data_IF_190097699838
#
_entry.id   IF_190097699838
#
_cell.length_a   1.000
_cell.length_b   1.000
_cell.length_c   1.000
_cell.angle_alpha   90.00
_cell.angle_beta   90.00
_cell.angle_gamma   90.00
#
_symmetry.space_group_name_H-M   'P 1'
#
loop_
_entity.id
_entity.type
_entity.pdbx_description
1 polymer ?
#
# COMPACT_ATOMS: atom_id res chain seq x y z
N UNK A 1 1.47 -7.54 4.98
CA UNK A 1 1.68 -6.31 4.46
C UNK A 1 2.16 -5.77 5.77
N UNK A 2 2.33 -3.94 5.18
CA UNK A 2 3.20 -3.49 6.25
C UNK A 2 2.63 -2.05 6.43
N UNK A 3 2.74 -1.46 7.32
CA UNK A 3 2.10 -0.21 8.17
C UNK A 3 2.92 0.43 8.67
N UNK A 4 3.18 1.83 8.17
CA UNK A 4 4.15 2.75 8.49
C UNK A 4 3.37 3.34 9.64
N UNK A 5 4.13 4.25 10.59
CA UNK A 5 3.67 4.91 11.81
C UNK A 5 2.95 5.94 11.15
N UNK A 6 2.21 6.50 10.45
CA UNK A 6 1.10 7.68 10.00
C UNK A 6 -0.05 6.51 9.62
N UNK A 7 0.16 5.71 9.17
CA UNK A 7 -1.49 5.02 9.13
C UNK A 7 -1.42 4.24 10.48
N UNK A 8 -0.74 3.74 11.45
CA UNK A 8 -1.07 3.38 12.67
C UNK A 8 -1.98 4.37 13.75
N UNK A 9 -1.09 5.58 13.01
CA UNK A 9 -1.88 6.83 14.45
C UNK A 9 -3.15 6.68 14.17
N UNK A 10 -3.67 6.36 12.56
CA UNK A 10 -5.16 6.84 12.37
C UNK A 10 -5.62 5.67 13.31
N UNK A 11 -5.43 4.22 12.61
CA UNK A 11 -5.76 3.11 13.39
C UNK A 11 -5.75 2.91 15.18
N UNK A 12 -4.83 3.77 15.48
CA UNK A 12 -4.67 3.84 17.41
C UNK A 12 -5.90 4.92 17.51
N UNK A 13 -6.14 5.99 16.70
CA UNK A 13 -7.86 6.43 17.36
C UNK A 13 -8.86 5.71 16.65
N UNK A 14 -9.15 4.97 16.26
CA UNK A 14 -10.04 3.87 16.39
C UNK A 14 -9.47 3.02 17.78
N UNK A 15 -8.84 2.54 18.18
CA UNK A 15 -8.76 2.01 19.09
C UNK A 15 -8.10 0.39 18.92
N UNK A 16 -7.39 0.50 17.74
CA UNK A 16 -7.12 -0.92 17.46
C UNK A 16 -5.57 -1.16 17.60
N UNK A 17 -5.06 -0.11 18.21
CA UNK A 17 -3.78 -0.27 18.61
C UNK A 17 -3.17 -1.97 19.41
N UNK A 18 -4.34 -2.45 20.32
CA UNK A 18 -3.71 -3.19 21.51
C UNK A 18 -4.08 -4.93 20.27
N UNK A 19 -4.90 -4.96 19.50
CA UNK A 19 -4.99 -5.88 18.69
C UNK A 19 -3.89 -6.02 17.45
N UNK A 20 -3.79 -4.86 16.98
CA UNK A 20 -2.52 -4.62 16.25
C UNK A 20 -1.16 -5.06 16.41
N UNK A 21 -0.93 -4.48 17.44
CA UNK A 21 0.78 -4.54 18.05
C UNK A 21 0.17 -6.19 18.13
N UNK A 22 -0.10 -7.14 19.02
CA UNK A 22 -0.31 -8.58 19.23
C UNK A 22 -0.32 -8.96 18.18
N UNK A 23 -0.97 -8.96 16.91
CA UNK A 23 -0.56 -9.53 15.56
C UNK A 23 0.62 -9.32 15.09
N UNK A 24 0.82 -8.13 15.04
CA UNK A 24 2.13 -7.89 14.28
C UNK A 24 3.31 -7.98 14.38
N UNK A 25 4.76 -7.58 14.02
CA UNK A 25 5.79 -7.99 14.10
C UNK A 25 6.27 -6.59 13.94
N UNK A 26 6.84 -6.01 14.95
CA UNK A 26 7.56 -4.34 14.83
C UNK A 26 8.79 -4.55 14.12
N UNK A 27 8.89 -3.09 13.30
CA UNK A 27 10.43 -3.61 12.11
C UNK A 27 11.20 -2.19 12.65
N UNK A 28 12.43 -2.25 13.73
CA UNK A 28 13.04 -1.27 13.83
C UNK A 28 13.67 -0.81 12.47
N UNK A 29 14.51 -0.78 11.62
CA UNK A 29 14.49 -1.07 9.87
C UNK A 29 14.15 -1.46 8.98
N UNK A 30 14.46 -0.79 7.88
CA UNK A 30 14.20 -1.22 6.48
C UNK A 30 15.94 -1.26 6.43
N UNK A 31 16.59 -2.93 6.04
CA UNK A 31 18.17 -2.98 5.55
C UNK A 31 17.96 -3.27 4.55
N UNK A 32 18.46 -2.46 3.55
CA UNK A 32 18.90 -2.50 2.18
C UNK A 32 20.21 -3.56 2.42
N UNK A 33 20.31 -4.72 1.05
CA UNK A 33 21.49 -5.31 0.77
C UNK A 33 21.24 -5.25 -0.46
N UNK A 34 22.56 -5.70 -1.51
CA UNK A 34 23.20 -5.91 -2.78
C UNK A 34 22.48 -7.21 -3.29
N UNK A 35 21.23 -7.52 -4.18
CA UNK A 35 20.83 -8.71 -4.70
C UNK A 35 21.87 -9.86 -4.78
N UNK A 36 22.64 -9.90 -5.41
CA UNK A 36 23.82 -10.51 -5.92
C UNK A 36 24.89 -11.42 -4.58
N UNK A 37 25.63 -10.29 -3.65
CA UNK A 37 26.08 -10.69 -2.48
C UNK A 37 25.70 -10.53 -1.74
N UNK A 38 24.32 -10.07 -1.26
CA UNK A 38 23.42 -10.22 0.25
C UNK A 38 24.47 -9.53 1.13
N UNK A 39 25.08 -8.36 0.89
CA UNK A 39 25.76 -7.31 1.66
C UNK A 39 25.07 -6.68 1.94
N UNK A 40 25.19 -6.13 3.15
CA UNK A 40 24.37 -4.81 3.44
C UNK A 40 24.83 -3.32 2.89
N UNK A 41 24.13 -2.93 2.37
CA UNK A 41 24.26 -1.32 1.91
C UNK A 41 23.78 -0.22 3.30
N UNK A 42 22.57 -0.28 3.89
CA UNK A 42 22.35 0.49 4.53
C UNK A 42 21.13 -0.29 5.75
N UNK A 43 20.78 0.44 6.43
CA UNK A 43 19.62 0.14 8.10
C UNK A 43 18.75 1.87 7.66
N UNK A 44 17.86 1.92 7.07
CA UNK A 44 16.99 2.85 6.98
C UNK A 44 16.03 2.81 8.63
N UNK A 45 16.06 3.61 9.04
CA UNK A 45 15.17 3.38 10.75
C UNK A 45 13.86 4.05 9.95
N UNK A 46 12.91 3.39 10.85
CA UNK A 46 11.30 3.30 10.50
C UNK A 46 10.05 3.92 11.65
N UNK A 47 10.87 4.10 12.45
CA UNK A 47 10.13 4.08 13.77
C UNK A 47 10.08 5.82 13.81
N UNK A 48 9.02 6.00 14.14
CA UNK A 48 8.62 7.95 13.73
C UNK A 48 8.99 8.48 15.26
N UNK A 49 9.33 9.79 15.22
CA UNK A 49 9.19 10.20 16.37
C UNK A 49 9.15 10.32 18.17
N UNK A 50 8.37 10.31 18.18
CA UNK A 50 6.98 10.05 19.67
C UNK A 50 7.28 8.71 19.33
N UNK A 51 8.33 7.64 18.81
CA UNK A 51 8.04 6.17 19.06
C UNK A 51 7.16 5.20 18.56
N UNK A 52 6.11 5.57 17.77
CA UNK A 52 5.21 5.19 16.76
C UNK A 52 6.24 4.44 16.21
N UNK A 53 5.70 2.62 16.03
CA UNK A 53 6.41 1.82 15.37
C UNK A 53 6.11 1.53 14.05
N UNK A 54 7.07 1.02 13.21
CA UNK A 54 6.49 0.43 11.88
C UNK A 54 5.69 -1.28 12.17
N UNK A 55 4.95 -1.63 11.64
CA UNK A 55 4.26 -3.03 11.83
C UNK A 55 4.23 -3.83 10.31
N UNK A 56 4.80 -4.78 10.80
CA UNK A 56 4.96 -6.27 9.73
C UNK A 56 3.66 -6.78 10.00
N UNK A 57 2.83 -7.19 8.77
CA UNK A 57 1.35 -8.24 9.59
C UNK A 57 0.64 -8.50 8.13
N UNK A 58 -0.18 -9.67 8.53
CA UNK A 58 -0.84 -10.68 7.74
C UNK A 58 -2.21 -9.37 7.16
N UNK A 59 -2.64 -9.94 5.93
CA UNK A 59 -3.63 -8.13 5.53
C UNK A 59 -4.89 -8.52 5.99
N UNK A 60 -5.71 -9.92 6.23
CA UNK A 60 -6.39 -10.52 6.61
C UNK A 60 -6.79 -10.12 8.22
N UNK A 61 -5.81 -9.92 9.10
CA UNK A 61 -5.66 -9.39 10.49
C UNK A 61 -6.20 -7.71 10.94
N UNK A 62 -5.59 -7.20 9.54
CA UNK A 62 -6.18 -5.42 9.80
C UNK A 62 -7.36 -5.77 9.19
N UNK A 63 -7.89 -6.33 8.25
CA UNK A 63 -8.96 -6.35 7.44
C UNK A 63 -9.82 -6.96 8.47
N UNK A 64 -9.88 -8.21 9.05
CA UNK A 64 -10.65 -8.80 10.33
C UNK A 64 -10.78 -7.56 11.46
N UNK A 65 -10.17 -6.63 11.67
CA UNK A 65 -10.02 -6.02 13.04
C UNK A 65 -10.34 -4.85 12.57
N UNK A 66 -10.59 -4.22 11.48
CA UNK A 66 -11.57 -3.19 11.05
C UNK A 66 -12.97 -3.80 10.52
N UNK A 67 -13.30 -4.85 10.11
CA UNK A 67 -14.34 -5.41 10.03
C UNK A 67 -15.17 -5.54 11.60
N UNK A 68 -14.78 -6.21 12.63
CA UNK A 68 -14.85 -5.98 13.78
C UNK A 68 -15.56 -4.86 14.27
N UNK A 69 -14.67 -3.69 13.98
CA UNK A 69 -15.37 -2.32 14.26
C UNK A 69 -16.00 -2.11 13.49
N UNK A 70 -16.25 -2.19 12.65
CA UNK A 70 -17.59 -1.78 11.39
C UNK A 70 -18.88 -2.80 12.16
N UNK A 71 -18.54 -3.82 12.60
CA UNK A 71 -20.51 -4.95 12.40
C UNK A 71 -20.43 -4.02 14.44
N UNK A 72 -19.44 -3.34 15.27
CA UNK A 72 -19.70 -3.29 16.45
C UNK A 72 -19.88 -1.77 16.41
N UNK A 73 -20.55 -1.29 15.51
CA UNK A 73 -21.44 0.34 15.47
C UNK A 73 -22.22 -0.18 14.99
N UNK A 74 -23.20 0.60 15.42
CA UNK A 74 -24.90 0.89 15.58
C UNK A 74 -24.67 2.13 13.89
N UNK A 75 -23.99 2.58 13.30
CA UNK A 75 -23.80 3.54 12.46
C UNK A 75 -23.14 3.32 11.35
N UNK A 76 -23.20 1.99 11.07
CA UNK A 76 -22.54 1.03 9.66
C UNK A 76 -23.53 0.36 9.52
N UNK A 77 -24.04 -0.25 8.03
CA UNK A 77 -24.50 -0.97 7.69
C UNK A 77 -23.68 -1.94 6.66
N UNK A 78 -23.32 -3.27 7.07
CA UNK A 78 -22.49 -3.93 6.26
C UNK A 78 -23.23 -4.67 5.25
N UNK A 79 -23.28 -4.57 3.56
CA UNK A 79 -23.94 -5.16 3.03
C UNK A 79 -22.82 -6.06 1.56
N UNK A 80 -22.58 -7.57 2.44
CA UNK A 80 -21.39 -8.35 1.51
C UNK A 80 -22.47 -8.77 0.00
N UNK A 81 -21.42 -9.14 -0.82
CA UNK A 81 -22.06 -9.95 -2.16
C UNK A 81 -23.20 -9.01 -3.06
N UNK A 82 -22.89 -7.49 -3.03
CA UNK A 82 -23.78 -6.72 -3.53
C UNK A 82 -22.34 -5.84 -4.28
N UNK A 83 -22.29 -6.35 -5.57
CA UNK A 83 -21.01 -5.91 -6.52
C UNK A 83 -21.95 -4.49 -6.86
N UNK A 84 -21.26 -3.55 -7.32
CA UNK A 84 -22.11 -2.11 -8.00
C UNK A 84 -22.01 -2.12 -9.15
N UNK A 85 -23.11 -1.77 -10.17
CA UNK A 85 -22.60 -1.74 -11.24
C UNK A 85 -23.07 -0.49 -12.31
N UNK A 86 -23.78 0.76 -11.58
CA UNK A 86 -23.93 2.03 -12.37
C UNK A 86 -24.68 3.07 -10.96
N UNK A 87 -24.16 4.43 -11.45
CA UNK A 87 -24.21 5.39 -10.77
C UNK A 87 -24.70 6.64 -11.84
N UNK A 88 -25.84 7.78 -11.07
CA UNK A 88 -26.20 8.57 -11.82
C UNK A 88 -26.54 9.89 -10.59
N UNK A 89 -26.66 10.92 -11.42
CA UNK A 89 -27.20 12.07 -10.40
C UNK A 89 -28.52 12.38 -10.56
N UNK A 90 -29.51 12.12 -9.26
CA UNK A 90 -30.88 12.33 -9.10
C UNK A 90 -31.23 13.40 -7.95
N UNK A 91 -31.32 14.39 -8.55
CA UNK A 91 -31.10 15.79 -7.90
C UNK A 91 -30.15 15.86 -6.93
N UNK A 92 -30.23 16.10 -5.91
CA UNK A 92 -29.17 16.57 -4.53
C UNK A 92 -28.50 15.01 -3.97
N UNK A 93 -29.31 13.68 -4.89
CA UNK A 93 -28.76 12.34 -4.17
C UNK A 93 -28.17 11.54 -5.41
N UNK A 94 -27.03 10.68 -5.12
CA UNK A 94 -26.37 9.88 -6.08
C UNK A 94 -27.30 8.69 -6.30
N UNK A 95 -28.33 8.48 -7.08
CA UNK A 95 -28.33 7.06 -7.38
C UNK A 95 -27.45 6.11 -7.75
N UNK A 96 -27.60 4.80 -6.92
CA UNK A 96 -26.59 3.60 -6.98
C UNK A 96 -27.33 2.50 -7.34
N UNK A 97 -26.96 1.95 -8.19
CA UNK A 97 -27.26 0.19 -8.93
C UNK A 97 -26.63 -0.72 -7.96
N UNK A 98 -26.57 -1.38 -7.63
CA UNK A 98 -26.24 -2.75 -7.07
C UNK A 98 -27.11 -3.56 -7.89
N UNK A 99 -26.08 -5.34 -7.98
CA UNK A 99 -26.41 -6.74 -7.84
C UNK A 99 -26.67 -7.27 -6.69
N UNK A 100 -27.24 -8.10 -6.26
CA UNK A 100 -27.01 -8.69 -5.20
C UNK A 100 -28.17 -10.21 -5.69
N UNK A 101 -27.75 -11.01 -4.58
CA UNK A 101 -28.78 -12.36 -4.83
C UNK A 101 -29.71 -12.12 -5.28
N UNK A 102 -30.59 -11.51 -4.65
CA UNK A 102 -32.02 -10.95 -5.10
C UNK A 102 -32.50 -10.01 -6.52
N UNK A 103 -31.41 -10.23 -7.13
CA UNK A 103 -31.21 -8.96 -7.88
C UNK A 103 -31.23 -7.60 -8.07
N UNK A 104 -31.26 -6.96 -9.35
CA UNK A 104 -31.22 -5.55 -9.14
C UNK A 104 -31.68 -4.96 -7.99
N UNK A 105 -31.02 -3.95 -7.31
CA UNK A 105 -31.13 -2.95 -6.20
C UNK A 105 -30.95 -1.51 -6.56
N UNK A 106 -32.00 -0.70 -6.16
CA UNK A 106 -31.35 1.00 -6.63
C UNK A 106 -31.03 1.54 -4.80
N UNK A 107 -30.34 2.32 -4.73
CA UNK A 107 -30.08 2.99 -3.57
C UNK A 107 -29.82 4.68 -3.86
N UNK A 108 -29.78 5.45 -2.70
CA UNK A 108 -29.67 6.90 -2.87
C UNK A 108 -29.16 7.34 -2.13
N UNK A 109 -28.17 7.73 -2.21
CA UNK A 109 -27.03 8.15 -1.14
C UNK A 109 -26.61 9.84 -1.66
N UNK A 110 -26.51 10.42 -0.32
CA UNK A 110 -26.42 12.06 -0.33
C UNK A 110 -24.60 12.06 -0.61
N UNK A 111 -23.51 11.29 -0.35
CA UNK A 111 -22.48 10.62 -0.89
C UNK A 111 -22.07 9.36 -1.14
N UNK A 112 -21.29 9.02 -2.27
CA UNK A 112 -20.48 8.06 -2.30
C UNK A 112 -19.14 7.86 -2.60
N UNK A 113 -18.51 6.78 -1.97
CA UNK A 113 -17.01 6.85 -1.59
C UNK A 113 -16.78 5.94 -2.09
N UNK A 114 -15.91 5.95 -3.26
CA UNK A 114 -15.58 5.20 -4.24
C UNK A 114 -14.41 4.38 -3.65
N UNK A 115 -14.34 3.64 -2.90
CA UNK A 115 -12.74 2.56 -2.02
C UNK A 115 -12.56 1.50 -2.52
N UNK A 116 -12.79 1.09 -3.88
CA UNK A 116 -13.14 -0.46 -4.46
C UNK A 116 -12.15 -0.72 -5.79
N UNK A 117 -10.73 -0.09 -5.27
CA UNK A 117 -9.60 -0.40 -5.56
C UNK A 117 -8.94 -0.02 -6.57
N UNK A 118 -8.30 -1.08 -7.42
CA UNK A 118 -7.25 -0.10 -8.67
C UNK A 118 -7.88 -0.38 -9.76
N UNK A 119 -8.86 -1.64 -9.64
CA UNK A 119 -10.27 -1.75 -11.00
C UNK A 119 -11.42 -1.09 -10.59
N UNK A 120 -11.28 -0.14 -10.18
CA UNK A 120 -12.98 0.71 -9.96
C UNK A 120 -13.48 0.93 -10.55
N UNK A 121 -14.99 0.12 -10.11
CA UNK A 121 -16.09 0.01 -10.68
C UNK A 121 -17.25 1.29 -11.16
N UNK A 122 -16.76 2.01 -9.61
CA UNK A 122 -16.99 3.35 -9.29
C UNK A 122 -16.56 4.17 -10.38
N UNK A 123 -15.83 4.28 -10.78
CA UNK A 123 -14.60 4.94 -11.52
C UNK A 123 -14.84 4.70 -12.97
N UNK A 124 -15.04 3.35 -13.17
CA UNK A 124 -15.49 3.04 -15.17
C UNK A 124 -17.30 3.70 -14.99
N UNK A 125 -17.78 3.50 -13.77
CA UNK A 125 -19.21 4.32 -14.42
C UNK A 125 -19.15 6.05 -14.40
N UNK A 126 -18.68 6.00 -14.01
CA UNK A 126 -17.95 7.76 -14.34
C UNK A 126 -17.51 7.97 -15.40
N UNK A 127 -17.33 6.87 -16.16
CA UNK A 127 -16.76 7.10 -17.67
C UNK A 127 -14.80 7.30 -17.39
N UNK A 128 -14.45 7.26 -16.08
CA UNK A 128 -12.51 7.56 -15.98
C UNK A 128 -11.98 6.93 -16.99
N UNK A 129 -10.75 7.16 -17.36
CA UNK A 129 -9.53 6.10 -18.00
C UNK A 129 -9.22 4.67 -17.28
N UNK A 130 -9.21 3.52 -17.51
CA UNK A 130 -9.09 2.73 -17.03
C UNK A 130 -7.64 2.84 -16.49
N UNK A 131 -7.32 1.86 -15.42
CA UNK A 131 -5.73 1.77 -14.47
C UNK A 131 -4.89 1.51 -15.82
N UNK A 132 -3.76 2.36 -16.05
CA UNK A 132 -2.65 1.66 -16.78
C UNK A 132 -2.29 0.64 -16.80
N UNK A 133 -1.91 -0.15 -17.95
CA UNK A 133 -1.20 -1.46 -17.95
C UNK A 133 -0.30 -1.43 -16.75
N UNK A 134 -0.12 -3.12 -16.77
CA UNK A 134 1.35 -3.27 -15.27
C UNK A 134 2.72 -3.05 -16.00
N UNK A 135 3.27 -2.18 -15.65
CA UNK A 135 4.99 -2.89 -16.04
C UNK A 135 5.63 -3.51 -15.57
N UNK A 136 5.25 -3.63 -13.73
CA UNK A 136 6.10 -4.64 -13.27
C UNK A 136 4.97 -5.32 -12.76
N UNK A 137 5.05 -7.06 -12.52
CA UNK A 137 4.49 -8.10 -11.16
C UNK A 137 5.72 -8.10 -10.00
N UNK A 138 4.55 -8.52 -8.54
CA UNK A 138 4.96 -8.53 -7.89
C UNK A 138 4.48 -9.93 -7.34
N UNK A 139 5.57 -11.08 -7.34
CA UNK A 139 5.34 -12.06 -7.02
C UNK A 139 5.65 -12.34 -5.27
N UNK A 140 4.15 -12.95 -4.63
CA UNK A 140 4.40 -13.06 -3.43
C UNK A 140 4.54 -14.49 -3.27
N UNK A 141 5.07 -14.91 -1.99
CA UNK A 141 5.16 -16.21 -1.16
C UNK A 141 4.87 -16.03 0.28
N UNK A 142 4.31 -17.00 0.87
CA UNK A 142 4.24 -16.89 2.64
C UNK A 142 5.23 -18.08 2.98
N UNK A 143 6.39 -18.37 3.64
CA UNK A 143 7.04 -19.20 4.29
C UNK A 143 6.58 -19.22 5.65
N UNK A 144 7.23 -20.53 6.16
CA UNK A 144 7.55 -21.00 7.52
C UNK A 144 8.37 -20.00 8.01
N UNK A 145 8.02 -18.82 9.34
CA UNK A 145 8.85 -18.40 10.18
C UNK A 145 10.09 -19.16 10.81
N UNK A 146 11.33 -19.24 10.22
CA UNK A 146 12.58 -20.09 11.01
C UNK A 146 14.20 -18.96 10.44
N UNK A 147 15.19 -19.73 11.75
CA UNK A 147 16.18 -19.23 11.25
C UNK A 147 16.80 -18.80 9.47
N UNK A 148 16.38 -19.70 9.20
CA UNK A 148 16.48 -19.43 7.39
C UNK A 148 16.08 -18.44 6.85
N UNK A 149 14.36 -18.07 7.25
CA UNK A 149 13.82 -16.77 6.98
C UNK A 149 13.42 -16.01 7.78
N UNK A 150 14.35 -15.70 8.91
CA UNK A 150 14.67 -14.78 9.85
C UNK A 150 15.57 -13.48 8.54
N UNK A 151 14.81 -12.04 9.28
CA UNK A 151 15.36 -10.89 8.51
C UNK A 151 15.74 -10.08 9.85
N UNK A 152 16.81 -9.10 8.94
CA UNK A 152 17.57 -8.41 10.00
C UNK A 152 16.37 -6.80 9.98
N UNK A 153 16.42 -6.19 10.94
CA UNK A 153 15.44 -4.83 11.27
C UNK A 153 14.10 -5.04 11.31
N UNK A 154 13.85 -5.99 10.56
CA UNK A 154 12.36 -6.51 11.12
C UNK A 154 11.74 -6.46 9.22
N UNK A 155 12.19 -6.00 8.18
CA UNK A 155 12.56 -5.67 6.95
C UNK A 155 13.43 -5.66 6.04
N UNK A 156 13.81 -7.10 5.45
CA UNK A 156 14.91 -7.25 4.53
C UNK A 156 14.65 -6.75 2.99
N UNK A 157 15.63 -5.68 2.32
CA UNK A 157 15.18 -5.52 0.88
C UNK A 157 16.30 -6.12 -0.12
N UNK A 158 16.52 -6.77 -0.98
CA UNK A 158 17.46 -6.93 -2.17
C UNK A 158 17.29 -6.31 -3.48
N UNK A 159 18.34 -5.53 -3.68
CA UNK A 159 18.20 -4.45 -4.80
C UNK A 159 19.12 -5.04 -6.00
N UNK A 160 18.87 -5.41 -7.16
CA UNK A 160 19.63 -5.50 -8.07
C UNK A 160 19.06 -5.05 -9.46
N UNK A 161 19.37 -5.39 -10.50
CA UNK A 161 19.30 -4.37 -12.19
C UNK A 161 18.31 -5.11 -12.17
N UNK A 162 16.69 -4.24 -12.93
CA UNK A 162 15.39 -4.44 -12.94
C UNK A 162 14.40 -5.38 -12.01
N UNK A 163 15.41 -5.89 -11.11
CA UNK A 163 14.36 -6.63 -10.11
C UNK A 163 14.76 -6.15 -8.37
N UNK A 164 14.03 -6.64 -7.76
CA UNK A 164 14.39 -6.81 -5.92
C UNK A 164 13.40 -7.86 -5.29
N UNK A 165 13.88 -7.91 -4.20
CA UNK A 165 12.90 -8.61 -3.44
C UNK A 165 12.74 -8.09 -2.02
N UNK A 166 11.56 -8.18 -1.07
CA UNK A 166 11.53 -7.71 0.12
C UNK A 166 11.30 -9.02 0.72
N UNK A 167 11.41 -9.19 2.00
CA UNK A 167 11.06 -10.28 3.06
C UNK A 167 11.13 -10.12 4.58
N UNK A 168 9.45 -9.89 5.06
CA UNK A 168 9.52 -9.37 6.72
C UNK A 168 8.60 -10.49 7.00
N UNK A 169 8.61 -11.07 8.23
CA UNK A 169 8.08 -11.44 9.31
C UNK A 169 6.76 -11.07 9.71
N UNK A 170 5.71 -11.70 9.59
CA UNK A 170 3.92 -11.69 9.73
C UNK A 170 3.22 -13.00 10.75
N UNK A 171 2.56 -12.45 11.24
CA UNK A 171 1.77 -13.34 11.74
C UNK A 171 2.69 -13.17 13.10
N UNK A 172 3.13 -12.59 13.84
CA UNK A 172 4.20 -12.65 15.33
C UNK A 172 5.56 -13.26 14.95
N UNK A 173 5.93 -13.11 13.90
CA UNK A 173 7.30 -14.23 13.44
C UNK A 173 6.69 -15.64 12.96
N UNK A 174 5.86 -16.18 13.21
CA UNK A 174 5.04 -17.63 12.44
C UNK A 174 5.98 -18.20 11.45
N UNK A 175 5.21 -16.67 10.64
CA UNK A 175 5.58 -16.70 8.89
C UNK A 175 6.34 -15.38 8.74
N UNK A 176 6.75 -15.70 7.26
CA UNK A 176 7.86 -14.69 6.78
C UNK A 176 7.53 -14.27 5.16
N UNK A 177 6.86 -13.35 5.10
CA UNK A 177 6.56 -13.12 3.58
C UNK A 177 7.48 -12.47 2.84
N UNK A 178 7.10 -13.04 1.41
CA UNK A 178 8.32 -12.60 0.55
C UNK A 178 7.42 -12.36 -0.92
N UNK A 179 8.25 -11.43 -0.87
CA UNK A 179 7.92 -10.53 -1.96
C UNK A 179 8.87 -10.43 -3.32
N UNK A 180 8.68 -10.60 -4.49
CA UNK A 180 9.95 -10.49 -5.83
C UNK A 180 8.90 -9.61 -6.43
N UNK A 181 9.60 -8.64 -7.04
CA UNK A 181 8.89 -7.78 -7.94
C UNK A 181 10.19 -7.81 -9.25
N UNK A 182 9.80 -7.77 -10.38
CA UNK A 182 9.96 -7.85 -11.77
C UNK A 182 9.25 -7.37 -12.74
N UNK A 183 9.87 -6.69 -14.29
CA UNK A 183 9.40 -6.43 -15.16
C UNK A 183 7.94 -7.61 -15.50
N UNK A 184 7.09 -6.61 -16.04
CA UNK A 184 5.76 -7.31 -16.28
C UNK A 184 5.93 -8.28 -17.85
N UNK A 185 6.98 -7.82 -18.96
CA UNK A 185 7.77 -8.79 -19.61
C UNK A 185 8.50 -10.11 -19.61
N UNK A 186 9.02 -10.38 -18.37
CA UNK A 186 9.79 -11.43 -17.55
C UNK A 186 8.62 -12.20 -16.79
N UNK A 187 7.41 -11.98 -16.56
CA UNK A 187 6.48 -12.20 -15.99
C UNK A 187 5.99 -13.52 -16.98
N UNK A 188 6.04 -13.04 -18.24
CA UNK A 188 5.37 -14.46 -19.30
C UNK A 188 6.10 -15.44 -18.95
N UNK A 189 6.83 -15.98 -18.18
CA UNK A 189 7.75 -17.28 -18.44
C UNK A 189 7.57 -17.43 -16.45
N UNK A 190 6.54 -17.65 -15.61
CA UNK A 190 6.32 -17.53 -14.73
C UNK A 190 7.33 -18.78 -13.86
N UNK A 191 7.30 -20.14 -14.56
CA UNK A 191 8.31 -20.99 -14.31
C UNK A 191 10.07 -20.53 -14.58
N UNK A 192 10.02 -19.59 -15.01
CA UNK A 192 11.45 -18.92 -14.72
C UNK A 192 11.89 -18.20 -13.96
N UNK A 193 10.62 -17.52 -13.42
CA UNK A 193 10.99 -16.86 -11.68
C UNK A 193 12.34 -17.62 -11.17
N UNK A 194 12.37 -19.08 -10.91
CA UNK A 194 13.20 -19.44 -9.83
C UNK A 194 14.87 -19.17 -10.92
N UNK A 195 14.72 -19.25 -11.87
CA UNK A 195 16.50 -18.81 -12.79
C UNK A 195 16.22 -17.51 -12.69
N UNK A 196 15.53 -16.87 -12.84
CA UNK A 196 16.13 -15.14 -12.51
C UNK A 196 16.46 -15.12 -11.32
N UNK A 197 16.46 -15.84 -10.44
CA UNK A 197 17.07 -15.16 -9.08
C UNK A 197 18.07 -16.29 -8.53
N UNK A 198 18.41 -17.01 -9.52
CA UNK A 198 19.35 -18.32 -8.98
C UNK A 198 21.10 -17.15 -8.58
N UNK A 199 21.31 -15.97 -9.56
CA UNK A 199 22.36 -15.71 -9.28
C UNK A 199 22.43 -14.65 -7.92
N UNK A 200 21.48 -14.26 -6.98
CA UNK A 200 21.25 -13.72 -6.07
C UNK A 200 21.84 -14.29 -4.62
N UNK A 201 21.49 -13.40 -3.68
CA UNK A 201 22.07 -13.91 -2.42
C UNK A 201 21.11 -15.01 -1.90
N UNK A 202 22.30 -16.36 -1.61
CA UNK A 202 22.39 -17.60 -1.33
C UNK A 202 20.85 -17.84 0.01
N UNK A 203 20.87 -16.54 0.74
CA UNK A 203 19.59 -16.66 1.83
C UNK A 203 18.20 -16.34 1.26
N UNK A 204 18.14 -15.71 -0.07
CA UNK A 204 17.28 -14.99 -0.51
C UNK A 204 16.62 -16.35 -1.48
N UNK A 205 17.62 -17.06 -2.29
CA UNK A 205 17.62 -18.17 -3.33
C UNK A 205 16.91 -19.16 -2.52
N UNK A 206 17.37 -19.62 -1.27
CA UNK A 206 17.42 -20.60 -0.48
C UNK A 206 15.75 -20.34 0.46
N UNK A 207 15.02 -19.05 0.33
CA UNK A 207 13.73 -18.95 0.56
C UNK A 207 13.07 -18.86 -0.85
N UNK A 208 13.08 -18.38 -1.45
CA UNK A 208 12.58 -18.87 -2.92
C UNK A 208 12.44 -20.51 -3.16
N UNK A 209 13.46 -21.22 -2.52
CA UNK A 209 13.54 -22.63 -3.34
C UNK A 209 12.49 -22.98 -1.64
N UNK A 210 12.72 -22.62 -0.90
CA UNK A 210 11.49 -23.43 -0.14
C UNK A 210 9.90 -23.02 -0.08
N UNK A 211 9.97 -22.10 -1.35
CA UNK A 211 8.72 -21.18 -1.31
C UNK A 211 7.33 -22.83 -1.99
N UNK A 212 6.40 -22.64 -1.86
CA UNK A 212 5.40 -23.85 -1.90
C UNK A 212 5.04 -23.35 -3.38
N UNK A 213 5.02 -22.00 -3.46
CA UNK A 213 4.58 -20.96 -4.89
C UNK A 213 4.23 -19.99 -4.53
N UNK A 214 3.99 -19.15 -5.50
CA UNK A 214 4.52 -17.92 -5.90
C UNK A 214 2.80 -17.05 -6.30
N UNK A 215 2.18 -16.37 -6.00
CA UNK A 215 0.83 -15.57 -6.50
C UNK A 215 1.38 -14.22 -7.65
N UNK A 216 1.07 -14.09 -8.40
CA UNK A 216 1.52 -12.92 -9.33
C UNK A 216 0.65 -12.01 -9.28
N UNK A 217 0.78 -10.42 -8.94
CA UNK A 217 -0.14 -9.69 -9.27
C UNK A 217 0.85 -8.75 -10.01
N UNK A 218 -0.08 -8.38 -11.17
CA UNK A 218 0.40 -7.09 -12.11
C UNK A 218 0.13 -5.58 -11.06
N UNK A 219 0.92 -4.94 -11.43
CA UNK A 219 1.01 -3.51 -10.90
C UNK A 219 1.04 -2.56 -11.81
N UNK A 220 -0.85 -2.91 -11.70
CA UNK A 220 -1.67 -1.45 -12.05
C UNK A 220 -1.43 -0.30 -11.90
N UNK A 221 -1.47 0.94 -12.30
CA UNK A 221 -1.53 2.10 -11.66
C UNK A 221 -2.69 3.48 -12.27
N UNK A 222 -2.99 3.94 -11.25
CA UNK A 222 -4.02 4.91 -11.77
C UNK A 222 -3.29 6.29 -12.00
N UNK A 223 -3.59 7.24 -13.19
CA UNK A 223 -3.25 8.67 -13.68
C UNK A 223 -3.14 9.38 -12.54
N UNK A 224 -2.00 10.64 -12.90
CA UNK A 224 -1.48 11.24 -11.88
C UNK A 224 -2.93 12.55 -11.46
N UNK A 225 -3.23 12.59 -12.54
CA UNK A 225 -4.47 13.97 -12.79
C UNK A 225 -5.92 13.26 -13.31
N UNK A 226 -6.21 11.91 -12.04
CA UNK A 226 -7.25 11.60 -12.38
C UNK A 226 -8.24 12.47 -11.40
N UNK A 227 -9.30 13.10 -11.60
CA UNK A 227 -10.04 14.21 -10.98
C UNK A 227 -10.79 12.77 -9.91
N UNK A 228 -11.48 13.44 -8.75
CA UNK A 228 -11.32 12.74 -7.48
C UNK A 228 -12.66 12.78 -6.95
N UNK A 229 -13.09 14.15 -7.23
CA UNK A 229 -14.88 14.67 -7.26
C UNK A 229 -15.81 14.67 -8.49
N UNK A 230 -16.60 14.01 -8.20
CA UNK A 230 -17.50 13.90 -9.01
C UNK A 230 -18.85 14.13 -9.05
N UNK A 231 -19.96 14.31 -9.99
CA UNK A 231 -21.30 14.77 -9.51
C UNK A 231 -21.64 15.64 -8.82
N UNK A 232 -21.40 16.92 -8.76
CA UNK A 232 -21.82 18.11 -7.80
C UNK A 232 -21.07 17.98 -6.63
N UNK A 233 -19.45 17.29 -6.81
CA UNK A 233 -19.24 16.78 -5.19
C UNK A 233 -20.17 15.96 -4.18
N UNK A 234 -20.50 15.04 -5.13
CA UNK A 234 -21.28 13.60 -4.54
C UNK A 234 -20.85 12.59 -4.60
N UNK A 235 -19.65 11.63 -5.16
CA UNK A 235 -19.07 10.69 -5.61
C UNK A 235 -17.53 11.52 -5.22
N UNK A 236 -16.79 10.83 -4.33
CA UNK A 236 -14.98 10.83 -4.00
C UNK A 236 -14.18 9.24 -4.14
N UNK A 237 -13.48 9.61 -4.93
CA UNK A 237 -12.33 8.13 -5.23
C UNK A 237 -11.50 8.76 -3.91
N UNK A 238 -11.33 7.32 -3.26
CA UNK A 238 -10.19 7.55 -2.45
C UNK A 238 -9.25 5.92 -2.57
N UNK A 239 -8.27 6.05 -2.27
CA UNK A 239 -7.38 4.89 -2.30
C UNK A 239 -6.92 4.47 -3.29
N UNK A 240 -6.90 3.39 -4.09
CA UNK A 240 -6.20 2.97 -5.42
C UNK A 240 -7.30 3.03 -6.25
N UNK A 241 -8.89 3.31 -5.47
CA UNK A 241 -9.36 4.23 -6.97
C UNK A 241 -8.95 5.39 -7.21
N UNK A 242 -8.46 6.04 -6.50
CA UNK A 242 -8.35 7.02 -6.86
C UNK A 242 -7.20 7.32 -7.16
N UNK A 243 -6.41 6.85 -6.97
CA UNK A 243 -4.81 6.41 -7.04
C UNK A 243 -3.91 5.78 -6.73
N UNK A 244 -3.91 4.52 -7.30
CA UNK A 244 -3.17 3.46 -7.11
C UNK A 244 -1.98 3.79 -7.70
N UNK A 245 -0.76 2.93 -7.13
CA UNK A 245 0.69 3.05 -7.18
C UNK A 245 1.48 2.35 -7.13
N UNK A 246 2.80 2.02 -7.50
CA UNK A 246 3.68 0.77 -7.61
C UNK A 246 3.60 0.75 -6.05
N UNK A 247 4.37 -0.75 -5.52
CA UNK A 247 3.82 -1.00 -4.11
C UNK A 247 5.45 -0.57 -3.48
N UNK A 248 6.39 0.56 -4.29
CA UNK A 248 7.88 0.67 -4.02
C UNK A 248 7.92 1.36 -2.70
N UNK A 249 7.02 1.89 -2.02
CA UNK A 249 7.07 2.98 -0.95
C UNK A 249 5.81 2.19 0.06
N UNK A 250 5.74 0.82 0.17
CA UNK A 250 4.53 0.44 0.58
C UNK A 250 3.67 1.25 1.31
N UNK A 251 3.19 2.26 0.44
CA UNK A 251 2.54 2.75 1.03
C UNK A 251 1.10 3.06 0.54
N UNK A 252 0.23 2.19 -0.16
CA UNK A 252 -0.72 2.48 -1.06
C UNK A 252 -2.04 2.40 0.05
N UNK A 253 -2.03 1.16 1.02
CA UNK A 253 -2.54 0.77 2.41
C UNK A 253 -2.77 2.26 3.45
N UNK A 254 -1.25 2.71 3.35
CA UNK A 254 -1.16 3.92 4.36
C UNK A 254 -2.18 5.18 3.58
N UNK A 255 -2.03 5.42 2.30
CA UNK A 255 -2.45 6.67 2.05
C UNK A 255 -3.82 6.27 1.79
N UNK A 256 -4.55 5.23 1.99
CA UNK A 256 -6.13 4.84 1.72
C UNK A 256 -6.33 4.83 3.19
N UNK A 257 -6.08 4.73 4.00
CA UNK A 257 -6.13 4.97 5.92
C UNK A 257 -6.06 6.29 5.68
N UNK A 258 -5.35 6.61 5.69
CA UNK A 258 -5.46 8.51 5.96
C UNK A 258 -6.49 9.52 4.64
N UNK A 259 -6.64 9.17 4.11
CA UNK A 259 -7.40 9.49 2.86
C UNK A 259 -9.22 9.34 3.71
N UNK A 260 -9.50 7.95 4.12
CA UNK A 260 -10.18 7.71 5.04
C UNK A 260 -10.81 8.78 6.59
N UNK A 261 -9.18 9.23 7.08
CA UNK A 261 -8.99 9.88 8.19
C UNK A 261 -9.41 11.30 7.53
N UNK A 262 -8.73 12.07 6.91
CA UNK A 262 -8.81 13.43 6.20
C UNK A 262 -9.99 13.91 5.68
N UNK A 263 -10.88 12.58 4.93
CA UNK A 263 -11.98 12.81 4.66
C UNK A 263 -12.98 12.91 5.75
N UNK A 264 -13.05 11.98 6.22
CA UNK A 264 -14.04 12.06 7.53
C UNK A 264 -13.85 13.40 8.69
N UNK A 265 -12.63 14.08 8.94
CA UNK A 265 -12.47 15.05 9.07
C UNK A 265 -13.18 16.33 8.42
N UNK A 266 -12.76 16.27 6.86
CA UNK A 266 -13.52 16.93 6.18
C UNK A 266 -14.98 17.22 5.83
N UNK A 267 -15.44 16.22 6.35
CA UNK A 267 -17.04 16.03 6.02
C UNK A 267 -17.38 16.43 7.65
N UNK A 268 -16.61 16.17 8.30
CA UNK A 268 -17.67 16.76 9.89
C UNK A 268 -17.05 18.09 10.14
N UNK A 269 -16.19 19.01 9.55
CA UNK A 269 -15.93 20.43 9.60
C UNK A 269 -16.58 21.38 8.79
N UNK A 270 -16.79 21.11 7.84
CA UNK A 270 -17.36 21.98 6.15
C UNK A 270 -18.48 22.25 6.45
N UNK A 271 -19.02 23.13 5.49
CA UNK A 271 -20.57 23.69 5.92
C UNK A 271 -21.69 22.87 4.99
N UNK A 272 -20.84 22.32 4.02
CA UNK A 272 -21.69 21.03 3.03
C UNK A 272 -20.21 20.49 2.04
N UNK A 273 -20.64 19.51 1.55
CA UNK A 273 -20.19 18.62 0.59
C UNK A 273 -19.31 18.90 -0.37
N UNK A 274 -19.09 20.16 -1.09
CA UNK A 274 -18.73 21.19 -2.09
C UNK A 274 -17.26 21.73 -1.46
N UNK A 275 -17.38 22.15 0.16
CA UNK A 275 -16.24 22.67 0.65
C UNK A 275 -15.86 21.03 1.30
N UNK A 276 -16.20 20.10 1.94
CA UNK A 276 -15.68 19.22 2.35
C UNK A 276 -14.47 18.30 1.38
N UNK A 277 -15.11 18.20 0.50
CA UNK A 277 -14.45 17.51 -0.62
C UNK A 277 -13.13 18.02 -1.00
N UNK A 278 -13.83 20.02 -1.12
CA UNK A 278 -12.36 20.38 -1.79
C UNK A 278 -11.23 20.64 -1.28
N UNK A 279 -12.06 20.36 0.52
CA UNK A 279 -10.70 20.65 1.59
C UNK A 279 -9.67 19.25 1.53
N UNK A 280 -10.62 18.02 1.47
CA UNK A 280 -9.83 16.63 1.10
C UNK A 280 -9.28 16.62 -0.07
N UNK A 281 -9.26 17.02 -1.20
CA UNK A 281 -8.55 17.25 -2.41
C UNK A 281 -7.24 17.88 -2.22
N UNK A 282 -7.59 19.53 -1.52
CA UNK A 282 -6.23 20.26 -0.88
C UNK A 282 -5.72 19.59 -0.19
N UNK A 283 -5.88 18.78 0.85
CA UNK A 283 -5.00 18.04 2.01
C UNK A 283 -4.22 16.84 1.21
N UNK A 284 -5.20 16.58 0.36
CA UNK A 284 -4.57 14.90 -0.04
C UNK A 284 -3.59 14.88 -1.51
N UNK A 285 -4.33 15.88 -2.16
CA UNK A 285 -3.73 15.71 -3.38
C UNK A 285 -1.96 16.24 -3.33
N UNK A 286 -1.23 16.99 -3.07
CA UNK A 286 0.32 17.77 -2.96
C UNK A 286 0.63 16.04 -2.02
N UNK A 287 0.33 15.49 -1.12
CA UNK A 287 0.90 14.28 -0.21
C UNK A 287 0.77 13.23 -1.23
N UNK A 288 -0.58 12.69 -1.95
CA UNK A 288 -0.21 11.99 -2.95
C UNK A 288 0.55 12.27 -3.71
N UNK A 289 1.22 13.52 -4.57
CA UNK A 289 1.78 13.66 -6.03
C UNK A 289 3.43 13.41 -4.79
N UNK A 290 3.36 13.93 -3.75
CA UNK A 290 4.85 13.54 -3.30
C UNK A 290 5.05 11.85 -2.99
N UNK A 291 4.28 11.08 -2.82
CA UNK A 291 4.58 9.99 -2.69
C UNK A 291 5.10 9.27 -3.93
N UNK A 292 4.03 9.84 -5.02
CA UNK A 292 4.32 9.44 -6.63
C UNK A 292 5.79 9.91 -6.84
N UNK A 293 5.94 11.08 -6.67
CA UNK A 293 7.11 11.67 -6.60
C UNK A 293 8.62 10.39 -6.13
N UNK A 294 8.23 10.75 -4.96
CA UNK A 294 9.12 9.16 -4.55
C UNK A 294 9.25 7.83 -4.63
N UNK A 295 7.95 6.94 -5.38
CA UNK A 295 7.53 6.18 -5.78
C UNK A 295 8.47 5.56 -6.99
N UNK A 296 8.38 6.91 -7.56
CA UNK A 296 9.11 6.75 -9.03
C UNK A 296 10.58 7.17 -8.72
N UNK A 297 11.08 7.76 -7.79
CA UNK A 297 12.53 7.17 -7.58
C UNK A 297 13.24 6.12 -7.05
N UNK A 298 12.32 5.75 -6.57
CA UNK A 298 12.95 4.25 -6.09
C UNK A 298 12.66 3.17 -6.71
N UNK A 299 11.92 3.31 -7.94
CA UNK A 299 11.76 2.50 -8.91
C UNK A 299 12.76 2.56 -9.55
N UNK A 300 13.47 3.67 -10.08
CA UNK A 300 14.84 4.16 -10.78
C UNK A 300 16.33 3.64 -9.98
N UNK A 301 16.02 4.43 -8.72
CA UNK A 301 16.77 3.83 -8.05
C UNK A 301 17.20 2.25 -7.30
N UNK A 302 16.14 1.42 -7.24
CA UNK A 302 16.52 0.31 -6.78
C UNK A 302 16.84 -0.88 -8.07
N UNK A 303 16.36 -0.15 -9.06
CA UNK A 303 16.62 -1.30 -10.63
C UNK A 303 18.06 -0.95 -11.32
N UNK A 304 18.78 0.29 -11.06
CA UNK A 304 20.16 0.73 -11.43
C UNK A 304 21.00 -0.63 -12.03
N UNK A 305 21.52 -0.56 -13.49
CA UNK A 305 22.22 -1.59 -13.83
C UNK A 305 23.56 -1.20 -13.64
N UNK A 306 24.43 -2.19 -13.23
CA UNK A 306 26.24 -2.23 -12.97
C UNK A 306 26.37 -1.03 -14.32
N UNK A 307 27.16 -0.40 -14.27
CA UNK A 307 28.44 0.05 -12.92
C UNK A 307 27.40 1.17 -11.83
N UNK A 308 26.18 1.50 -12.42
CA UNK A 308 25.59 2.75 -11.49
C UNK A 308 24.90 2.51 -10.32
N UNK A 309 24.68 0.78 -10.45
CA UNK A 309 24.31 0.03 -8.71
C UNK A 309 25.67 0.16 -7.79
N UNK A 310 27.04 0.33 -8.44
CA UNK A 310 27.45 0.42 -7.38
C UNK A 310 27.92 1.98 -6.84
N UNK A 311 27.43 3.09 -7.38
CA UNK A 311 27.58 4.35 -7.08
C UNK A 311 26.51 4.75 -6.14
N UNK A 312 25.51 3.95 -6.35
CA UNK A 312 23.89 4.49 -5.24
C UNK A 312 24.72 2.85 -4.42
N UNK A 313 25.43 2.21 -3.88
CA UNK A 313 25.50 1.49 -2.83
C UNK A 313 26.47 2.31 -2.46
N UNK A 314 27.11 2.95 -2.56
CA UNK A 314 28.19 3.84 -2.07
C UNK A 314 27.37 5.38 -1.44
N UNK A 315 26.60 5.46 -2.00
CA UNK A 315 26.40 6.79 -1.58
C UNK A 315 24.90 6.59 -0.17
N UNK A 316 24.53 5.47 -0.60
CA UNK A 316 23.57 4.55 0.82
C UNK A 316 24.44 4.55 1.48
N UNK A 317 25.57 3.45 1.53
CA UNK A 317 26.51 3.39 2.65
C UNK A 317 26.82 4.26 3.44
N UNK A 318 27.71 5.61 2.71
CA UNK A 318 28.11 6.81 3.43
C UNK A 318 26.84 7.74 4.59
N UNK A 319 25.44 7.17 3.97
CA UNK A 319 24.49 8.38 4.72
C UNK A 319 24.06 7.50 6.05
N UNK A 320 24.30 9.02 6.85
CA UNK A 320 23.52 8.24 8.15
C UNK A 320 22.30 7.99 8.13
N UNK A 321 22.34 6.83 9.23
CA UNK A 321 21.12 6.24 9.59
C UNK A 321 19.73 7.61 9.91
N UNK A 322 20.46 8.72 10.48
CA UNK A 322 19.33 9.37 10.76
C UNK A 322 18.62 10.34 9.80
N UNK A 323 19.80 10.21 8.82
CA UNK A 323 19.88 10.94 7.39
C UNK A 323 18.63 10.88 6.88
N UNK A 324 18.97 9.23 6.12
CA UNK A 324 17.75 8.34 5.44
C UNK A 324 16.05 8.23 6.39
N UNK A 325 16.34 8.32 7.73
CA UNK A 325 14.79 8.84 8.27
C UNK A 325 14.59 9.84 8.04
N UNK A 326 15.22 11.12 8.33
CA UNK A 326 14.60 12.36 8.12
C UNK A 326 14.07 12.52 6.45
N UNK A 327 14.72 11.55 5.71
CA UNK A 327 14.00 11.97 4.40
C UNK A 327 12.49 11.54 4.36
N UNK A 328 12.30 10.65 5.45
CA UNK A 328 10.60 9.96 5.45
C UNK A 328 10.27 10.78 6.30
N UNK A 329 10.70 11.80 7.17
CA UNK A 329 10.09 12.57 8.45
C UNK A 329 8.68 12.77 8.23
N UNK A 330 8.28 13.48 6.49
CA UNK A 330 7.29 14.06 6.20
C UNK A 330 6.60 13.07 5.95
N UNK A 331 6.16 11.42 5.86
CA UNK A 331 5.58 10.02 5.40
C UNK A 331 5.27 9.93 6.74
N UNK A 332 6.34 9.83 7.61
CA UNK A 332 6.18 8.99 9.22
C UNK A 332 6.11 9.37 10.14
N UNK A 333 6.11 11.03 9.95
CA UNK A 333 5.91 11.78 11.21
C UNK A 333 4.50 12.45 11.12
N UNK A 334 4.03 12.45 9.88
CA UNK A 334 2.36 12.73 9.51
C UNK A 334 1.30 12.76 10.65
N UNK A 335 0.68 13.94 11.09
CA UNK A 335 -0.31 13.31 12.31
C UNK A 335 -1.81 13.05 11.65
N UNK A 336 -2.91 12.32 12.07
CA UNK A 336 -3.96 12.50 11.57
C UNK A 336 -4.61 13.69 12.05
N UNK A 337 -5.62 14.44 11.56
CA UNK A 337 -6.64 15.87 11.59
C UNK A 337 -7.52 15.37 13.05
N UNK A 338 -7.49 16.50 13.57
CA UNK A 338 -8.18 16.27 15.13
C UNK A 338 -8.98 15.84 15.27
#
# INVERSE_FOLDING_TARGET
MQLSPNALRVLWRLGLGGVLNAVGTSAASVTLRDGRSGRRIADVPVTADDGTPYLALHRADLQGALLTKVVQTELTSLRLDSAFSDLSLDGDRVRLRLHAAGGAQDLAAALVVGADGVGSAVAAGLGLQDPAPAEAVAWRATLRGDEQTAVSGGVEAWLGPRRHAVAYPISSGRRTNLVLIEPASDAQDPDGLRRRFAGWDERLVAMIARSAGFTAWPLRTVVSDRVWRHLDDRVVLIGDAGHAMPPYAAQGAGMAIEDAAVLAASLAEAPDLYAALARYESERRPRIDRLRRRVAFHQRVYHLPRPLSLGRDVVLALRKSDQLRQDLAWLYDWRPPA
#
